data_IF_378599381333
#
_entry.id   IF_378599381333
#
_cell.length_a   1.000
_cell.length_b   1.000
_cell.length_c   1.000
_cell.angle_alpha   90.00
_cell.angle_beta   90.00
_cell.angle_gamma   90.00
#
_symmetry.space_group_name_H-M   'P 1'
#
loop_
_entity.id
_entity.type
_entity.pdbx_description
1 polymer ?
#
# COMPACT_ATOMS: atom_id res chain seq x y z
N UNK A 1 -3.11 1.71 35.45
CA UNK A 1 -2.40 -0.01 34.71
C UNK A 1 -3.89 -0.58 34.31
N UNK A 2 -3.97 -0.05 32.78
CA UNK A 2 -5.04 0.00 31.94
C UNK A 2 -5.69 -1.34 31.78
N UNK A 3 -7.17 -0.51 31.78
CA UNK A 3 -8.13 -1.95 31.67
C UNK A 3 -8.41 -2.56 30.55
N UNK A 4 -7.75 -1.94 29.38
CA UNK A 4 -7.82 -3.00 27.87
C UNK A 4 -6.59 -3.98 28.16
N UNK A 5 -5.46 -3.72 28.56
CA UNK A 5 -4.13 -4.25 28.74
C UNK A 5 -4.24 -5.36 29.53
N UNK A 6 -5.10 -5.29 30.68
CA UNK A 6 -5.91 -6.87 31.37
C UNK A 6 -6.64 -7.66 30.19
N UNK A 7 -8.18 -7.45 29.67
CA UNK A 7 -8.46 -7.68 28.63
C UNK A 7 -7.60 -8.74 27.21
N UNK A 8 -6.64 -8.17 26.72
CA UNK A 8 -5.65 -8.22 25.88
C UNK A 8 -5.06 -9.91 26.38
N UNK A 9 -4.79 -9.65 27.69
CA UNK A 9 -3.94 -10.59 28.20
C UNK A 9 -5.25 -11.75 29.04
N UNK A 10 -6.34 -11.51 29.60
CA UNK A 10 -7.04 -12.50 29.80
C UNK A 10 -7.63 -13.15 28.06
N UNK A 11 -7.95 -11.96 27.32
CA UNK A 11 -7.79 -13.01 26.32
C UNK A 11 -6.90 -13.98 25.46
N UNK A 12 -5.48 -13.44 26.00
CA UNK A 12 -4.59 -14.53 25.13
C UNK A 12 -4.58 -15.92 26.15
N UNK A 13 -4.61 -15.06 27.70
CA UNK A 13 -5.00 -16.75 28.81
C UNK A 13 -6.00 -17.28 28.30
N UNK A 14 -7.23 -16.69 27.91
CA UNK A 14 -8.00 -17.29 27.57
C UNK A 14 -7.96 -18.48 26.78
N UNK A 15 -7.83 -18.31 25.78
CA UNK A 15 -7.08 -18.70 24.38
C UNK A 15 -6.22 -19.67 24.70
N UNK A 16 -4.99 -19.79 25.41
CA UNK A 16 -4.43 -20.42 26.12
C UNK A 16 -5.35 -21.67 27.05
N UNK A 17 -6.26 -21.39 27.72
CA UNK A 17 -6.31 -21.93 28.83
C UNK A 17 -7.95 -23.10 28.45
N UNK A 18 -8.38 -22.53 26.90
CA UNK A 18 -9.40 -22.89 26.41
C UNK A 18 -8.82 -24.18 25.50
N UNK A 19 -7.72 -24.25 24.76
CA UNK A 19 -7.33 -25.77 24.35
C UNK A 19 -7.11 -26.28 25.43
N UNK A 20 -7.17 -26.50 26.62
CA UNK A 20 -6.97 -26.94 27.37
C UNK A 20 -8.48 -27.80 28.10
N UNK A 21 -9.45 -26.96 27.69
CA UNK A 21 -10.65 -27.49 28.26
C UNK A 21 -11.96 -27.69 26.76
N UNK A 22 -11.87 -28.33 26.63
CA UNK A 22 -13.22 -29.02 25.79
C UNK A 22 -14.76 -28.36 25.98
N UNK A 23 -14.35 -27.08 26.32
CA UNK A 23 -15.86 -26.24 26.51
C UNK A 23 -15.79 -26.12 24.73
N UNK A 24 -17.52 -26.34 23.90
CA UNK A 24 -17.73 -25.64 22.96
C UNK A 24 -18.25 -24.41 22.86
N UNK A 25 -17.23 -23.71 22.46
CA UNK A 25 -16.96 -22.06 22.58
C UNK A 25 -17.98 -21.87 20.92
N UNK A 26 -19.55 -21.41 20.94
CA UNK A 26 -19.77 -20.97 19.80
C UNK A 26 -19.02 -20.98 18.33
N UNK A 27 -19.39 -21.26 17.41
CA UNK A 27 -18.42 -21.32 16.48
C UNK A 27 -18.16 -20.00 15.85
N UNK A 28 -19.15 -18.80 16.27
CA UNK A 28 -19.46 -17.30 16.10
C UNK A 28 -17.96 -16.77 16.79
N UNK A 29 -18.06 -16.92 18.13
CA UNK A 29 -16.73 -16.62 19.09
C UNK A 29 -15.64 -17.48 18.82
N UNK A 30 -15.32 -18.29 18.33
CA UNK A 30 -14.08 -18.89 17.71
C UNK A 30 -13.77 -18.29 16.65
N UNK A 31 -14.59 -18.30 15.45
CA UNK A 31 -14.20 -17.00 14.36
C UNK A 31 -13.72 -15.73 14.54
N UNK A 32 -14.63 -15.14 15.24
CA UNK A 32 -14.41 -13.98 15.27
C UNK A 32 -13.43 -13.32 16.18
N UNK A 33 -12.61 -14.54 16.94
CA UNK A 33 -11.42 -14.13 17.26
C UNK A 33 -10.28 -14.69 16.67
N UNK A 34 -10.43 -15.84 15.66
CA UNK A 34 -9.61 -16.03 14.68
C UNK A 34 -9.41 -14.22 14.00
N UNK A 35 -10.26 -13.91 13.14
CA UNK A 35 -10.58 -13.28 11.90
C UNK A 35 -9.95 -11.73 13.14
N UNK A 36 -10.28 -11.63 14.13
CA UNK A 36 -9.75 -10.37 15.18
C UNK A 36 -8.33 -10.11 14.88
N UNK A 37 -7.99 -11.79 15.81
CA UNK A 37 -6.32 -11.48 15.77
C UNK A 37 -5.63 -11.89 14.43
N UNK A 38 -6.25 -12.33 13.36
CA UNK A 38 -5.95 -12.09 12.06
C UNK A 38 -5.65 -10.62 11.34
N UNK A 39 -6.80 -9.98 11.69
CA UNK A 39 -6.86 -8.12 11.13
C UNK A 39 -5.67 -7.76 11.85
N UNK A 40 -5.53 -7.99 13.63
CA UNK A 40 -4.56 -6.85 14.08
C UNK A 40 -3.14 -7.48 13.36
N UNK A 41 -2.56 -9.13 13.00
CA UNK A 41 -1.57 -9.05 12.39
C UNK A 41 -1.55 -8.27 10.96
N UNK A 42 -2.89 -8.26 10.14
CA UNK A 42 -2.55 -7.77 8.77
C UNK A 42 -2.68 -6.11 8.84
N UNK A 43 -3.15 -5.22 10.08
CA UNK A 43 -3.09 -3.69 10.38
C UNK A 43 -1.55 -3.24 10.44
N UNK A 44 -0.77 -4.63 11.74
CA UNK A 44 0.41 -4.01 11.60
C UNK A 44 1.60 -4.14 9.81
N UNK A 45 1.06 -5.44 9.49
CA UNK A 45 1.93 -5.16 8.15
C UNK A 45 1.26 -4.35 6.93
N UNK A 46 0.29 -3.74 7.23
CA UNK A 46 -0.47 -2.50 6.39
C UNK A 46 0.36 -1.36 6.61
N UNK A 47 0.61 -1.12 8.15
CA UNK A 47 1.28 0.04 8.55
C UNK A 47 2.47 -0.26 8.07
N UNK A 48 3.60 -1.27 8.38
CA UNK A 48 4.93 -1.47 8.18
C UNK A 48 5.23 -0.80 6.40
N UNK A 49 4.35 -1.20 5.63
CA UNK A 49 4.36 -1.27 4.10
C UNK A 49 4.49 0.23 3.80
N UNK A 50 3.13 1.26 4.80
CA UNK A 50 3.09 2.50 4.30
C UNK A 50 3.97 3.53 4.73
N UNK A 51 4.85 2.83 5.86
CA UNK A 51 6.17 3.71 6.18
C UNK A 51 6.82 4.08 4.97
N UNK A 52 7.41 3.39 4.13
CA UNK A 52 8.40 4.01 3.37
C UNK A 52 7.49 4.11 1.89
N UNK A 53 7.41 4.82 1.75
CA UNK A 53 6.62 5.34 0.46
C UNK A 53 7.55 6.00 -0.94
N UNK A 54 7.34 5.39 -2.03
CA UNK A 54 7.99 5.87 -3.50
C UNK A 54 6.98 7.01 -3.86
N UNK A 55 7.57 7.57 -5.32
CA UNK A 55 6.83 8.35 -6.25
C UNK A 55 7.68 8.85 -7.43
N UNK A 56 6.52 8.63 -8.16
CA UNK A 56 7.38 8.82 -10.03
C UNK A 56 6.43 10.05 -10.54
N UNK A 57 7.14 11.07 -11.30
CA UNK A 57 6.65 11.97 -11.62
C UNK A 57 7.18 11.89 -12.96
N UNK A 58 6.72 12.60 -13.78
CA UNK A 58 7.13 13.17 -15.28
C UNK A 58 7.15 14.12 -15.91
N UNK A 59 7.97 14.64 -16.55
CA UNK A 59 7.85 16.33 -16.91
C UNK A 59 9.36 16.71 -16.77
N UNK A 60 9.16 18.05 -16.99
CA UNK A 60 10.38 19.15 -17.47
C UNK A 60 10.74 19.52 -15.75
N UNK A 61 11.80 19.06 -15.69
CA UNK A 61 12.24 19.41 -13.92
C UNK A 61 13.97 19.53 -13.80
N UNK A 62 13.99 20.66 -12.85
CA UNK A 62 15.26 20.05 -12.42
C UNK A 62 15.60 20.66 -11.15
N UNK A 63 16.30 20.13 -10.20
CA UNK A 63 16.79 20.06 -8.69
C UNK A 63 16.69 18.89 -8.15
N UNK A 64 16.80 18.94 -6.45
CA UNK A 64 16.74 18.27 -5.76
C UNK A 64 16.40 18.85 -4.48
N UNK A 65 15.57 18.23 -3.27
CA UNK A 65 14.96 18.54 -2.26
C UNK A 65 15.25 17.20 -1.07
N UNK A 66 15.88 17.49 0.01
CA UNK A 66 16.32 16.56 0.80
C UNK A 66 15.25 17.38 2.10
N UNK A 67 14.88 16.56 3.16
CA UNK A 67 14.04 17.26 4.50
C UNK A 67 14.18 16.08 5.12
N UNK A 68 14.97 16.14 6.17
CA UNK A 68 14.99 15.69 7.70
C UNK A 68 14.13 16.67 8.59
N UNK A 69 12.78 16.13 8.45
CA UNK A 69 11.78 17.05 8.96
C UNK A 69 11.05 18.60 8.41
N UNK A 70 10.34 19.35 8.74
CA UNK A 70 10.17 20.66 8.55
C UNK A 70 11.55 21.98 8.66
N UNK A 71 12.20 21.55 9.84
CA UNK A 71 13.11 21.91 10.41
C UNK A 71 14.58 22.35 9.86
N UNK A 72 14.94 20.79 8.64
CA UNK A 72 16.25 20.65 8.64
C UNK A 72 15.66 20.57 7.55
N UNK A 73 15.65 20.96 6.32
CA UNK A 73 15.31 21.09 4.93
C UNK A 73 16.86 21.81 4.04
N UNK A 74 17.25 20.55 3.13
CA UNK A 74 17.80 21.47 1.81
C UNK A 74 17.52 21.21 0.41
N UNK A 75 17.03 22.58 -0.67
CA UNK A 75 16.67 21.97 -1.71
C UNK A 75 16.44 23.15 -2.33
N UNK A 76 16.74 23.16 -3.78
CA UNK A 76 16.23 23.84 -4.90
C UNK A 76 15.73 23.15 -5.95
N UNK A 77 14.26 23.26 -5.96
CA UNK A 77 13.60 22.36 -6.92
C UNK A 77 12.84 23.21 -8.23
N UNK A 78 12.77 22.80 -9.40
CA UNK A 78 11.33 23.43 -10.17
C UNK A 78 11.36 22.28 -11.49
N UNK A 79 9.99 22.41 -11.27
CA UNK A 79 9.44 21.28 -12.23
C UNK A 79 8.00 21.45 -12.35
N UNK A 80 7.80 21.33 -13.88
CA UNK A 80 6.33 21.45 -14.21
C UNK A 80 6.07 19.32 -14.27
N UNK A 81 5.22 18.89 -13.62
CA UNK A 81 5.30 17.46 -13.21
C UNK A 81 3.69 16.91 -13.59
N UNK A 82 3.55 15.94 -13.86
CA UNK A 82 2.66 15.26 -13.45
C UNK A 82 2.85 13.57 -13.26
N UNK A 83 2.29 13.05 -11.82
CA UNK A 83 3.02 11.81 -11.09
C UNK A 83 1.55 11.08 -10.38
N UNK A 84 2.53 10.26 -9.44
CA UNK A 84 1.69 9.49 -8.87
C UNK A 84 2.73 9.08 -7.57
N UNK A 85 2.47 9.30 -5.97
CA UNK A 85 2.72 8.33 -5.16
C UNK A 85 2.57 7.13 -4.59
N UNK A 86 3.41 5.90 -4.65
CA UNK A 86 3.02 4.52 -4.47
C UNK A 86 2.89 4.81 -2.71
N UNK A 87 1.60 3.88 -2.33
CA UNK A 87 1.88 3.82 -1.12
C UNK A 87 3.10 3.05 -0.33
N UNK A 88 3.45 2.32 -1.07
CA UNK A 88 5.03 1.34 -0.40
C UNK A 88 6.12 1.31 -1.61
N UNK A 89 6.86 0.62 -1.67
CA UNK A 89 7.97 0.08 -3.10
C UNK A 89 8.09 -1.11 -3.24
N UNK A 90 6.69 -1.98 -3.46
CA UNK A 90 6.61 -3.89 -3.15
C UNK A 90 5.55 -3.71 -4.46
N UNK A 91 6.02 -3.69 -5.60
CA UNK A 91 4.84 -3.96 -6.57
C UNK A 91 5.06 -5.65 -6.82
N UNK A 92 3.41 -6.02 -7.09
CA UNK A 92 2.58 -5.21 -7.36
C UNK A 92 1.43 -4.80 -6.44
N UNK A 93 1.62 -5.19 -5.51
CA UNK A 93 1.26 -5.10 -4.23
C UNK A 93 0.55 -3.53 -4.06
N UNK A 94 1.48 -2.67 -4.69
CA UNK A 94 1.18 -1.16 -4.62
C UNK A 94 -1.20 -0.66 -4.58
N UNK A 95 -1.74 -2.44 -5.69
CA UNK A 95 -2.57 -2.55 -6.18
C UNK A 95 -3.57 -2.76 -4.66
N UNK A 96 -3.26 -2.89 -3.83
CA UNK A 96 -4.20 -3.41 -2.87
C UNK A 96 -4.35 -2.34 -1.96
N UNK A 97 -5.52 -2.07 -1.50
CA UNK A 97 -6.37 -1.20 -0.49
C UNK A 97 -6.02 -1.85 0.91
N UNK A 98 -5.06 -1.38 1.12
CA UNK A 98 -4.08 -2.01 2.75
C UNK A 98 -5.38 -1.67 4.10
N UNK A 99 -6.02 -0.34 4.27
CA UNK A 99 -6.47 0.59 4.75
C UNK A 99 -8.13 0.90 3.88
N UNK A 100 -8.91 1.64 5.11
CA UNK A 100 -9.80 1.85 4.71
C UNK A 100 -10.13 3.02 4.04
N UNK A 101 -10.70 3.71 3.13
CA UNK A 101 -10.56 4.80 2.53
C UNK A 101 -9.50 5.40 2.18
N UNK A 102 -8.31 5.05 2.02
CA UNK A 102 -6.84 5.34 1.41
C UNK A 102 -6.93 4.96 -0.03
N UNK A 103 -6.51 6.10 -0.84
CA UNK A 103 -6.16 5.91 -2.15
C UNK A 103 -5.36 5.14 -2.71
N UNK A 104 -5.16 4.31 -3.41
CA UNK A 104 -3.81 3.34 -3.79
C UNK A 104 -2.52 4.34 -4.56
N UNK A 105 -3.45 5.44 -5.55
CA UNK A 105 -2.13 6.32 -5.69
C UNK A 105 -2.63 7.79 -5.24
N UNK A 106 -1.79 8.03 -4.93
CA UNK A 106 -1.69 9.79 -4.69
C UNK A 106 -1.40 10.51 -5.89
N UNK A 107 -2.37 10.99 -7.12
CA UNK A 107 -1.99 11.91 -7.88
C UNK A 107 -2.02 13.34 -7.90
N UNK A 108 -0.70 14.20 -8.35
CA UNK A 108 -0.24 14.82 -8.50
C UNK A 108 -0.08 15.73 -10.36
N UNK A 109 -0.19 16.89 -10.25
CA UNK A 109 -0.04 17.74 -11.72
C UNK A 109 -0.07 19.22 -11.29
N UNK A 110 1.28 19.37 -11.78
CA UNK A 110 1.61 21.41 -11.81
C UNK A 110 2.91 21.68 -12.20
N UNK A 111 2.92 22.71 -11.75
CA UNK A 111 4.12 24.00 -11.93
C UNK A 111 4.58 24.17 -10.42
N UNK A 112 5.55 23.58 -10.18
CA UNK A 112 5.94 23.20 -8.12
C UNK A 112 7.39 24.04 -8.60
N UNK A 113 7.97 25.64 -8.03
CA UNK A 113 8.92 25.84 -7.63
C UNK A 113 9.31 26.41 -6.43
N UNK A 114 10.54 25.61 -5.92
CA UNK A 114 10.95 26.07 -3.94
C UNK A 114 11.93 25.93 -3.81
N UNK A 115 12.68 27.01 -2.75
CA UNK A 115 13.82 27.00 -2.56
C UNK A 115 13.39 26.68 -0.95
N UNK A 116 14.25 25.61 -0.38
CA UNK A 116 13.94 25.75 1.12
C UNK A 116 15.35 25.00 1.93
N UNK A 117 15.45 26.07 2.68
CA UNK A 117 16.87 25.96 3.48
C UNK A 117 16.58 25.97 5.27
N UNK A 118 17.09 25.19 5.89
CA UNK A 118 16.67 24.91 7.02
C UNK A 118 15.52 24.47 7.24
N UNK A 119 14.38 25.74 8.30
CA UNK A 119 13.36 25.83 8.39
C UNK A 119 12.71 26.66 7.90
N UNK A 120 13.32 27.49 6.65
CA UNK A 120 12.75 28.19 5.86
C UNK A 120 12.39 27.50 4.66
N UNK A 121 10.87 27.91 3.64
CA UNK A 121 10.57 27.11 2.73
C UNK A 121 10.03 28.54 2.29
N UNK A 122 10.21 29.09 0.94
CA UNK A 122 9.84 29.50 -0.02
C UNK A 122 9.49 28.76 -1.10
N UNK A 123 7.86 28.59 -1.76
CA UNK A 123 7.31 28.28 -2.66
C UNK A 123 6.59 29.06 -3.79
N UNK A 124 6.40 28.67 -5.13
CA UNK A 124 5.60 29.19 -6.15
C UNK A 124 4.96 28.36 -6.63
N UNK A 125 4.08 28.16 -6.53
CA UNK A 125 2.73 26.56 -7.07
C UNK A 125 1.79 27.35 -7.44
N UNK A 126 0.80 26.62 -9.12
CA UNK A 126 0.31 27.14 -9.29
C UNK A 126 -1.48 26.23 -8.44
N UNK A 127 -0.93 25.08 -8.09
CA UNK A 127 -2.13 24.72 -6.96
C UNK A 127 -1.62 24.12 -5.93
N UNK A 128 -2.19 23.87 -5.14
CA UNK A 128 -1.77 23.39 -3.79
C UNK A 128 -1.40 21.24 -4.00
N UNK A 129 -1.72 20.75 -4.94
CA UNK A 129 -1.91 19.73 -5.31
C UNK A 129 -1.03 19.17 -6.21
N UNK A 130 0.30 20.11 -6.70
CA UNK A 130 1.19 20.52 -8.17
C UNK A 130 2.69 19.31 -7.38
N UNK A 131 2.38 18.90 -6.36
CA UNK A 131 3.97 18.30 -5.76
C UNK A 131 3.67 16.72 -4.98
N UNK A 132 4.50 16.17 -4.86
CA UNK A 132 4.44 14.93 -3.90
C UNK A 132 4.22 14.78 -2.76
N UNK A 133 3.18 14.35 -1.66
CA UNK A 133 2.07 14.29 -0.80
C UNK A 133 3.89 14.62 0.47
N UNK A 134 3.76 15.83 1.57
CA UNK A 134 4.92 16.14 2.78
C UNK A 134 3.91 16.28 3.62
N UNK A 135 4.46 15.54 4.52
CA UNK A 135 4.04 15.93 5.90
C UNK A 135 4.88 16.62 6.67
N UNK A 136 4.72 17.52 7.48
CA UNK A 136 5.99 18.10 8.81
C UNK A 136 6.71 17.52 9.26
N UNK A 137 6.75 16.16 9.71
CA UNK A 137 7.71 15.53 10.37
C UNK A 137 8.34 14.28 9.30
N UNK A 138 8.03 14.14 8.04
CA UNK A 138 8.80 13.19 7.21
C UNK A 138 10.05 13.91 6.83
N UNK A 139 10.69 12.24 6.20
CA UNK A 139 12.12 12.39 6.29
C UNK A 139 11.80 11.73 4.88
N UNK A 140 12.19 13.16 3.95
CA UNK A 140 12.39 12.71 2.04
C UNK A 140 13.48 13.35 1.19
N UNK A 141 13.21 12.58 0.38
CA UNK A 141 13.64 12.71 -0.66
C UNK A 141 13.45 13.15 -2.29
N UNK A 142 13.40 13.77 -3.01
CA UNK A 142 13.38 14.16 -4.92
C UNK A 142 14.07 14.44 -4.96
N UNK A 143 14.54 14.06 -6.20
CA UNK A 143 15.46 14.25 -7.57
C UNK A 143 14.32 14.71 -8.62
N UNK A 144 15.08 15.61 -9.32
CA UNK A 144 14.49 15.68 -10.23
C UNK A 144 15.37 16.16 -11.69
N UNK A 145 16.06 15.36 -12.66
CA UNK A 145 16.55 16.03 -13.74
C UNK A 145 16.34 15.53 -15.09
N UNK A 146 15.93 16.39 -15.50
CA UNK A 146 15.00 16.44 -17.38
C UNK A 146 14.06 16.13 -17.04
N UNK A 147 13.30 14.83 -17.66
CA UNK A 147 12.06 14.26 -17.90
C UNK A 147 11.15 13.69 -16.58
N UNK A 148 12.46 12.58 -15.66
CA UNK A 148 11.64 11.94 -14.60
C UNK A 148 12.25 12.37 -13.33
N UNK A 149 11.54 11.94 -12.58
CA UNK A 149 12.17 12.49 -11.38
C UNK A 149 11.63 11.34 -10.46
N UNK A 150 12.29 10.70 -9.35
CA UNK A 150 12.07 10.05 -8.53
C UNK A 150 11.74 11.03 -6.88
N UNK A 151 10.59 10.41 -6.16
CA UNK A 151 10.50 10.38 -5.01
C UNK A 151 10.33 9.17 -3.98
N UNK A 152 11.11 9.70 -2.60
CA UNK A 152 11.43 8.98 -1.74
C UNK A 152 10.99 9.33 -0.04
N UNK A 153 9.73 8.49 0.66
CA UNK A 153 9.83 9.27 1.94
C UNK A 153 9.62 8.18 2.86
N UNK A 154 10.43 8.67 3.80
CA UNK A 154 9.77 7.74 5.43
C UNK A 154 8.77 8.78 6.15
N UNK A 155 7.35 8.10 5.99
CA UNK A 155 6.14 8.94 6.80
C UNK A 155 6.38 8.16 8.42
N UNK A 156 6.94 9.74 9.17
CA UNK A 156 7.31 9.40 10.44
C UNK A 156 5.97 9.48 11.18
N UNK A 157 4.76 9.99 10.70
CA UNK A 157 4.03 9.56 11.53
C UNK A 157 3.13 8.05 11.25
N UNK A 158 3.60 7.38 10.22
CA UNK A 158 2.93 5.68 10.02
C UNK A 158 4.50 4.87 10.98
N UNK A 159 5.15 5.72 11.27
CA UNK A 159 6.06 4.64 11.95
C UNK A 159 5.78 4.94 13.57
N UNK A 160 5.08 5.84 13.94
CA UNK A 160 4.64 6.00 15.13
C UNK A 160 3.40 5.45 15.15
N UNK A 161 2.69 5.02 14.54
CA UNK A 161 1.17 3.96 14.42
C UNK A 161 1.65 2.71 14.36
N UNK A 162 2.26 2.31 13.18
CA UNK A 162 3.14 1.44 13.52
C UNK A 162 3.44 0.51 14.71
N UNK A 163 4.32 1.48 15.78
CA UNK A 163 5.26 1.08 16.80
C UNK A 163 3.94 1.07 18.48
N UNK A 164 2.73 2.32 17.79
CA UNK A 164 1.68 2.26 18.29
C UNK A 164 0.71 1.13 19.05
N UNK A 165 0.65 0.57 17.53
CA UNK A 165 -0.48 -0.75 17.57
C UNK A 165 0.32 -2.10 17.89
N UNK A 166 1.91 -2.29 17.71
CA UNK A 166 2.57 -3.29 18.86
C UNK A 166 1.60 -3.24 20.02
N UNK A 167 1.33 -2.24 20.48
CA UNK A 167 0.56 -2.29 21.94
C UNK A 167 -0.46 -2.16 21.89
N UNK A 168 -1.55 -2.21 21.01
CA UNK A 168 -2.74 -2.04 20.08
C UNK A 168 -3.58 -0.75 20.26
N UNK A 169 -2.87 0.59 20.16
CA UNK A 169 -2.79 1.68 20.11
C UNK A 169 -3.32 2.06 18.90
N UNK A 170 -4.19 2.51 18.35
CA UNK A 170 -4.49 3.15 16.90
C UNK A 170 -4.95 4.43 16.71
N UNK A 171 -3.57 5.24 17.13
CA UNK A 171 -3.48 6.78 16.81
C UNK A 171 -4.12 7.51 15.48
N UNK A 172 -3.77 6.67 14.67
CA UNK A 172 -4.50 7.55 13.17
C UNK A 172 -5.59 6.86 12.44
N UNK A 173 -6.16 6.07 13.46
CA UNK A 173 -7.65 5.50 12.84
C UNK A 173 -7.81 4.66 11.51
N UNK A 174 -6.96 4.34 11.08
CA UNK A 174 -6.54 4.17 9.67
C UNK A 174 -6.83 2.26 9.50
N UNK A 175 -6.59 1.77 10.73
CA UNK A 175 -6.83 0.61 10.60
C UNK A 175 -8.03 -0.33 10.21
N UNK A 176 -8.27 -1.66 9.51
CA UNK A 176 -9.34 -2.10 8.72
C UNK A 176 -9.85 -2.76 10.32
N UNK A 177 -10.65 -2.29 10.05
CA UNK A 177 -12.23 -2.66 10.64
C UNK A 177 -12.70 -4.49 10.71
N UNK A 178 -13.11 -5.33 11.29
CA UNK A 178 -14.41 -6.44 11.14
C UNK A 178 -15.32 -5.86 10.73
N UNK A 179 -16.16 -5.98 9.66
CA UNK A 179 -17.70 -5.09 9.10
C UNK A 179 -18.05 -6.69 9.52
N UNK A 180 -19.37 -7.04 10.55
CA UNK A 180 -19.84 -7.64 10.03
C UNK A 180 -21.15 -8.20 9.21
N UNK A 181 -20.88 -6.91 8.39
CA UNK A 181 -22.17 -6.96 7.38
C UNK A 181 -21.96 -7.36 5.88
N UNK A 182 -20.68 -7.80 5.71
CA UNK A 182 -20.28 -7.90 4.99
C UNK A 182 -19.92 -9.59 4.68
N UNK A 183 -20.38 -10.05 3.39
CA UNK A 183 -20.97 -11.23 3.01
C UNK A 183 -19.29 -12.09 2.72
N UNK A 184 -18.32 -12.15 3.40
CA UNK A 184 -16.66 -13.10 3.32
C UNK A 184 -16.64 -14.66 2.23
N UNK A 185 -16.19 -14.52 1.72
CA UNK A 185 -16.08 -15.93 0.77
C UNK A 185 -14.77 -16.50 0.87
N UNK A 186 -13.96 -16.82 1.71
CA UNK A 186 -12.48 -17.40 2.31
C UNK A 186 -12.48 -18.83 0.63
N UNK A 187 -13.42 -19.56 0.81
CA UNK A 187 -13.23 -20.22 -0.29
C UNK A 187 -12.92 -20.04 -1.50
N UNK A 188 -13.75 -19.03 -2.09
CA UNK A 188 -13.56 -17.71 -3.78
C UNK A 188 -12.44 -17.55 -3.55
N UNK A 189 -11.57 -16.94 -2.68
CA UNK A 189 -10.33 -16.30 -1.95
C UNK A 189 -9.58 -17.13 -2.36
N UNK A 190 -9.23 -18.34 -2.02
CA UNK A 190 -8.67 -19.35 -2.17
C UNK A 190 -8.97 -20.19 -3.54
N UNK A 191 -9.82 -20.30 -4.05
CA UNK A 191 -9.65 -20.92 -5.17
C UNK A 191 -9.03 -19.66 -6.32
N UNK A 192 -9.56 -18.38 -6.42
CA UNK A 192 -9.25 -17.80 -7.32
C UNK A 192 -7.27 -17.34 -7.10
N UNK A 193 -7.36 -18.00 -5.71
CA UNK A 193 -5.82 -17.23 -5.36
C UNK A 193 -4.76 -18.49 -5.82
N UNK A 194 -5.06 -19.95 -5.62
CA UNK A 194 -4.48 -20.59 -6.84
C UNK A 194 -4.56 -20.21 -8.23
N UNK A 195 -5.98 -19.90 -8.45
CA UNK A 195 -5.88 -19.85 -10.16
C UNK A 195 -4.62 -18.89 -10.32
N UNK A 196 -5.02 -17.66 -9.76
CA UNK A 196 -3.90 -16.77 -10.24
C UNK A 196 -2.27 -16.71 -10.12
N UNK A 197 -2.03 -17.87 -8.98
CA UNK A 197 -0.55 -18.36 -8.89
C UNK A 197 -0.16 -19.45 -10.39
N UNK A 198 -1.39 -20.15 -10.54
CA UNK A 198 -1.06 -21.49 -11.78
C UNK A 198 -0.70 -20.82 -12.84
N UNK A 199 -1.94 -19.61 -13.08
CA UNK A 199 -2.50 -19.61 -14.59
C UNK A 199 -1.84 -17.84 -14.58
N UNK A 200 -1.25 -17.03 -13.65
CA UNK A 200 -1.11 -15.77 -14.02
C UNK A 200 0.23 -15.49 -15.34
N UNK A 201 1.15 -16.50 -15.82
CA UNK A 201 2.17 -16.07 -16.13
C UNK A 201 1.21 -16.20 -17.99
N UNK A 202 -0.32 -16.83 -18.04
CA UNK A 202 -0.35 -16.56 -19.34
C UNK A 202 -0.97 -15.60 -19.81
N UNK A 203 -1.12 -14.45 -18.83
CA UNK A 203 -1.15 -12.96 -19.37
C UNK A 203 0.27 -12.46 -20.49
N UNK A 204 1.73 -13.21 -20.13
CA UNK A 204 2.38 -12.85 -21.10
C UNK A 204 1.93 -12.97 -22.60
N UNK A 205 1.35 -14.14 -23.10
CA UNK A 205 0.99 -14.46 -24.26
C UNK A 205 -0.14 -13.89 -25.08
N UNK A 206 -1.07 -14.28 -24.02
CA UNK A 206 -2.36 -13.30 -24.00
C UNK A 206 -2.46 -11.82 -24.62
N UNK A 207 -1.74 -10.62 -23.49
CA UNK A 207 -1.15 -9.46 -23.73
C UNK A 207 -0.41 -9.31 -25.41
N UNK A 208 0.81 -10.32 -25.85
CA UNK A 208 1.38 -10.43 -27.26
C UNK A 208 0.37 -10.34 -28.56
N UNK A 209 -0.44 -11.24 -27.92
CA UNK A 209 -1.43 -11.72 -28.95
C UNK A 209 -2.40 -10.33 -29.39
N UNK A 210 -3.03 -9.98 -28.59
CA UNK A 210 -4.27 -8.90 -28.01
C UNK A 210 -3.49 -7.62 -28.81
N UNK A 211 -2.19 -7.01 -28.24
CA UNK A 211 -1.75 -5.72 -28.75
C UNK A 211 -1.05 -6.06 -30.46
N UNK A 212 -0.77 -7.70 -30.50
CA UNK A 212 -0.27 -7.70 -32.14
C UNK A 212 -1.66 -7.95 -32.96
N UNK A 213 -3.10 -7.85 -32.36
CA UNK A 213 -3.71 -7.95 -33.32
C UNK A 213 -4.74 -6.37 -33.14
N UNK A 214 -4.20 -5.22 -32.47
CA UNK A 214 -4.86 -4.19 -32.54
C UNK A 214 -3.98 -3.40 -33.09
N UNK A 215 -2.59 -3.26 -32.66
CA UNK A 215 -1.55 -2.49 -33.08
C UNK A 215 -0.54 -2.87 -34.01
N UNK A 216 -0.83 -4.32 -34.66
CA UNK A 216 0.43 -5.34 -35.52
C UNK A 216 1.53 -5.32 -34.70
N UNK A 217 2.35 -6.46 -35.03
CA UNK A 217 3.29 -7.28 -34.44
C UNK A 217 4.28 -7.10 -34.16
N UNK A 218 4.78 -5.30 -34.01
CA UNK A 218 5.90 -4.87 -33.26
C UNK A 218 5.14 -4.31 -32.08
N UNK A 219 4.37 -3.94 -31.81
CA UNK A 219 3.38 -3.21 -30.78
C UNK A 219 3.21 -4.63 -29.85
N UNK A 220 2.75 -5.62 -30.17
CA UNK A 220 2.48 -6.63 -29.80
C UNK A 220 3.76 -7.41 -29.21
N UNK A 221 5.20 -7.34 -29.87
CA UNK A 221 6.27 -7.68 -29.42
C UNK A 221 7.06 -6.44 -28.21
N UNK A 222 6.32 -5.31 -27.87
CA UNK A 222 6.99 -4.54 -27.35
C UNK A 222 6.48 -3.92 -26.30
N UNK A 223 5.06 -3.60 -26.48
CA UNK A 223 4.04 -2.75 -26.19
C UNK A 223 3.44 -4.01 -24.84
N UNK A 224 2.66 -5.02 -26.12
CA UNK A 224 2.09 -6.49 -25.65
C UNK A 224 2.89 -7.07 -24.51
N UNK A 225 3.86 -7.34 -24.74
CA UNK A 225 4.93 -7.89 -23.92
C UNK A 225 5.72 -7.23 -22.51
N UNK A 226 5.25 -6.04 -22.75
CA UNK A 226 5.59 -5.07 -21.45
C UNK A 226 4.44 -5.67 -21.04
N UNK A 227 3.39 -5.17 -21.46
CA UNK A 227 1.89 -5.37 -20.64
C UNK A 227 1.79 -6.39 -19.88
N UNK A 228 2.40 -7.65 -20.79
CA UNK A 228 2.17 -8.91 -20.39
C UNK A 228 2.88 -9.32 -19.20
N UNK A 229 4.15 -8.94 -18.97
CA UNK A 229 4.98 -8.82 -17.82
C UNK A 229 4.41 -8.14 -16.73
N UNK A 230 3.54 -7.10 -16.81
CA UNK A 230 3.22 -6.72 -16.19
C UNK A 230 1.53 -7.26 -15.14
N UNK A 231 1.26 -7.68 -16.47
CA UNK A 231 -0.44 -8.20 -15.71
C UNK A 231 0.21 -9.48 -15.42
N UNK A 232 1.13 -10.43 -15.61
CA UNK A 232 1.80 -11.89 -14.88
C UNK A 232 2.11 -11.44 -13.71
N UNK A 233 3.11 -10.57 -12.73
CA UNK A 233 3.34 -9.94 -12.04
C UNK A 233 2.40 -9.52 -11.15
N UNK A 234 1.45 -8.91 -11.66
CA UNK A 234 -0.33 -8.66 -10.90
C UNK A 234 -0.42 -9.59 -10.48
N UNK A 235 -0.72 -10.59 -11.62
CA UNK A 235 -2.13 -11.97 -11.21
C UNK A 235 -1.41 -12.72 -10.13
N UNK A 236 -0.25 -13.01 -10.06
CA UNK A 236 0.81 -13.82 -9.67
C UNK A 236 1.16 -13.53 -8.14
N UNK A 237 0.98 -11.77 -7.82
CA UNK A 237 1.59 -11.09 -6.33
C UNK A 237 0.44 -11.18 -6.14
N UNK A 238 -1.02 -10.80 -6.79
CA UNK A 238 -2.26 -10.88 -6.10
C UNK A 238 -2.90 -12.39 -5.85
N UNK A 239 -2.21 -13.66 -6.63
CA UNK A 239 -2.57 -14.69 -5.79
C UNK A 239 -1.60 -14.82 -4.38
N UNK A 240 -0.02 -14.84 -4.20
CA UNK A 240 0.10 -15.14 -3.18
C UNK A 240 -0.46 -14.19 -2.15
N UNK A 241 -1.36 -13.27 -2.54
CA UNK A 241 -1.66 -12.22 -1.34
C UNK A 241 -2.55 -12.69 -1.08
N UNK A 242 -3.57 -12.92 -2.17
CA UNK A 242 -4.94 -13.79 -1.77
C UNK A 242 -4.63 -15.02 -1.45
N UNK A 243 -3.54 -16.12 -1.00
CA UNK A 243 -3.61 -17.13 -0.50
C UNK A 243 -2.88 -16.88 0.48
N UNK A 244 -2.27 -15.80 1.57
CA UNK A 244 -2.01 -15.47 2.65
C UNK A 244 -3.50 -15.25 3.49
N UNK A 245 -4.35 -14.19 2.28
CA UNK A 245 -5.38 -13.37 3.53
C UNK A 245 -6.35 -14.40 2.70
N UNK A 246 -6.75 -15.44 2.10
CA UNK A 246 -8.00 -15.61 1.97
C UNK A 246 -9.02 -16.51 3.48
N UNK A 247 -8.47 -16.31 4.65
CA UNK A 247 -9.31 -16.43 5.53
C UNK A 247 -10.25 -15.68 5.91
N UNK A 248 -9.82 -14.03 5.49
CA UNK A 248 -10.42 -13.14 5.25
C UNK A 248 -11.73 -13.39 4.62
N UNK A 249 -11.58 -13.86 3.56
CA UNK A 249 -13.07 -13.70 2.11
C UNK A 249 -12.82 -12.57 2.29
N UNK A 250 -11.95 -11.98 1.69
CA UNK A 250 -12.03 -9.87 0.99
C UNK A 250 -12.23 -10.63 -0.70
N UNK A 251 -13.25 -9.17 -1.22
CA UNK A 251 -13.13 -9.07 -2.35
C UNK A 251 -12.19 -8.97 -3.22
N UNK A 252 -12.15 -9.59 -4.32
CA UNK A 252 -11.05 -9.92 -5.38
C UNK A 252 -9.90 -8.40 -5.56
N UNK A 253 -9.23 -8.47 -5.32
CA UNK A 253 -8.14 -7.52 -5.61
C UNK A 253 -8.10 -7.59 -7.20
N UNK A 254 -8.13 -8.63 -7.74
CA UNK A 254 -8.15 -8.81 -9.59
C UNK A 254 -9.02 -9.15 -10.16
N UNK A 255 -9.92 -8.15 -10.80
CA UNK A 255 -11.21 -9.14 -11.39
C UNK A 255 -10.26 -10.06 -12.63
N UNK A 256 -11.36 -10.76 -12.82
CA UNK A 256 -10.62 -12.14 -13.36
C UNK A 256 -10.56 -11.84 -15.05
#
# INVERSE_FOLDING_TARGET
>A
MNTRLRQGWLAVSAALAFGASGLRADEGVINNALVSSQLYVWNRVADFLEIARGGLAVGPSIGAEVAVTEHAMLGAYAAQERGASFPHFVPPLWLVPYMEDTPIFTKHEGLYRTVAYGGIRKENVTDAGAHFDREPLDVRAQVGLGIVHGYAAIKTRQVGDFLAGVVGMDPLGDDAKLDPTIRRLPADQFGRSVTNILFGWLELGKNMIRVGQDEGELAGFTKGFGLGVWRTLVREGAGVFELVTFPFGWSPVVEP
#
